data_IF_607300410208
#
_entry.id   IF_607300410208
#
_cell.length_a   1.000
_cell.length_b   1.000
_cell.length_c   1.000
_cell.angle_alpha   90.00
_cell.angle_beta   90.00
_cell.angle_gamma   90.00
#
_symmetry.space_group_name_H-M   'P 1'
#
loop_
_entity.id
_entity.type
_entity.pdbx_description
1 polymer ?
#
# COMPACT_ATOMS: atom_id res chain seq x y z
N UNK A 1 -0.10 26.10 -7.61
CA UNK A 1 -0.06 25.84 -6.14
C UNK A 1 -1.17 24.93 -6.32
N UNK A 2 -2.37 24.26 -7.10
CA UNK A 2 -2.81 23.35 -7.65
C UNK A 2 -2.72 22.04 -7.64
N UNK A 3 -1.41 21.86 -8.36
CA UNK A 3 -1.00 20.97 -9.32
C UNK A 3 -0.11 19.78 -8.27
N UNK A 4 0.26 20.46 -7.05
CA UNK A 4 0.93 19.91 -6.21
C UNK A 4 -0.03 18.79 -5.34
N UNK A 5 -1.07 18.47 -5.35
CA UNK A 5 -1.60 17.62 -4.82
C UNK A 5 -2.17 16.50 -4.96
N UNK A 6 -2.34 16.52 -6.65
CA UNK A 6 -2.51 14.79 -7.06
C UNK A 6 -1.01 14.20 -7.22
N UNK A 7 0.35 14.97 -6.69
CA UNK A 7 1.83 13.97 -7.09
C UNK A 7 1.36 13.66 -5.99
N UNK A 8 1.33 14.02 -4.62
CA UNK A 8 1.35 14.08 -3.70
C UNK A 8 0.42 12.83 -2.89
N UNK A 9 -1.09 12.39 -3.31
CA UNK A 9 -2.03 11.50 -3.29
C UNK A 9 -1.30 10.46 -3.99
N UNK A 10 -0.95 10.65 -5.21
CA UNK A 10 -0.83 9.36 -5.90
C UNK A 10 0.96 8.71 -5.38
N UNK A 11 1.91 9.59 -4.45
CA UNK A 11 3.19 9.22 -4.12
C UNK A 11 2.97 8.14 -2.79
N UNK A 12 1.94 8.24 -2.27
CA UNK A 12 1.58 7.02 -1.06
C UNK A 12 0.84 6.06 -1.18
N UNK A 13 -0.20 5.96 -2.37
CA UNK A 13 -0.47 4.74 -2.69
C UNK A 13 0.46 3.57 -3.33
N UNK A 14 1.62 4.33 -4.19
CA UNK A 14 3.17 4.36 -4.53
C UNK A 14 3.90 3.97 -4.12
N UNK A 15 4.58 4.64 -2.95
CA UNK A 15 5.38 4.75 -2.15
C UNK A 15 6.31 5.78 -2.99
N UNK A 16 7.03 6.68 -2.48
CA UNK A 16 7.59 8.01 -2.78
C UNK A 16 8.79 8.04 -4.11
N UNK A 17 7.87 8.25 -4.85
CA UNK A 17 8.74 8.42 -6.59
C UNK A 17 9.16 9.83 -6.92
N UNK A 18 10.19 10.43 -6.89
CA UNK A 18 10.92 11.94 -6.84
C UNK A 18 9.60 12.55 -7.50
N UNK A 19 9.92 14.31 -6.96
CA UNK A 19 9.13 15.31 -7.88
C UNK A 19 9.22 15.89 -9.21
N UNK A 20 8.44 15.48 -9.48
CA UNK A 20 8.25 16.26 -11.18
C UNK A 20 6.96 17.11 -11.14
N UNK A 21 6.83 18.14 -11.39
CA UNK A 21 5.58 18.91 -11.95
C UNK A 21 4.50 18.19 -12.51
N UNK A 22 3.37 18.34 -12.53
CA UNK A 22 2.35 17.81 -13.02
C UNK A 22 1.77 18.65 -14.24
N UNK A 23 2.34 19.35 -14.65
CA UNK A 23 1.51 20.84 -15.70
C UNK A 23 1.45 20.08 -16.64
N UNK A 24 2.12 18.95 -17.53
CA UNK A 24 2.31 18.26 -18.70
C UNK A 24 0.95 17.56 -18.25
N UNK A 25 0.88 16.79 -17.52
CA UNK A 25 0.07 15.00 -17.58
C UNK A 25 -1.26 15.24 -18.73
N UNK A 26 -1.67 16.41 -18.46
CA UNK A 26 -3.03 16.69 -18.67
C UNK A 26 -3.09 17.42 -20.13
N UNK A 27 -2.28 17.65 -20.71
CA UNK A 27 -2.19 18.01 -22.35
C UNK A 27 -1.91 17.42 -23.22
N UNK A 28 -1.86 15.98 -22.87
CA UNK A 28 -1.72 14.67 -23.93
C UNK A 28 -3.03 13.68 -23.90
N UNK A 29 -3.99 13.97 -23.63
CA UNK A 29 -5.36 12.87 -23.67
C UNK A 29 -5.86 13.50 -25.09
N UNK A 30 -5.43 13.14 -26.22
CA UNK A 30 -6.21 13.38 -27.74
C UNK A 30 -6.36 11.82 -27.79
N UNK A 31 -7.46 11.02 -27.50
CA UNK A 31 -8.35 10.28 -28.41
C UNK A 31 -7.31 9.23 -29.37
N UNK A 32 -6.77 8.06 -28.79
CA UNK A 32 -7.12 7.17 -29.63
C UNK A 32 -8.14 6.03 -28.23
N UNK A 33 -8.99 5.42 -29.37
CA UNK A 33 -9.84 4.14 -29.00
C UNK A 33 -9.19 3.01 -28.39
N UNK A 34 -9.55 2.57 -27.53
CA UNK A 34 -9.17 1.24 -26.83
C UNK A 34 -9.52 0.01 -27.45
N UNK A 35 -8.10 -0.77 -27.63
CA UNK A 35 -8.27 -2.39 -27.83
C UNK A 35 -9.10 -2.94 -26.65
N UNK A 36 -9.92 -3.95 -26.89
CA UNK A 36 -10.62 -4.33 -26.12
C UNK A 36 -9.80 -6.11 -26.21
N UNK A 37 -9.22 -5.49 -25.13
CA UNK A 37 -8.45 -7.16 -24.27
C UNK A 37 -8.86 -7.51 -23.18
N UNK A 38 -9.76 -8.47 -23.11
CA UNK A 38 -10.13 -8.97 -21.68
C UNK A 38 -8.80 -9.94 -20.90
N UNK A 39 -8.64 -9.39 -19.95
CA UNK A 39 -7.63 -9.87 -19.09
C UNK A 39 -8.60 -10.56 -18.24
N UNK A 40 -8.48 -12.14 -18.76
CA UNK A 40 -9.03 -13.26 -17.46
C UNK A 40 -8.16 -13.13 -16.24
N UNK A 41 -8.73 -12.26 -15.10
CA UNK A 41 -8.09 -12.71 -13.92
C UNK A 41 -8.44 -14.28 -13.61
N UNK A 42 -7.04 -15.02 -13.42
CA UNK A 42 -7.29 -16.18 -13.11
C UNK A 42 -6.01 -16.28 -11.73
N UNK A 43 -5.67 -15.11 -11.28
CA UNK A 43 -4.89 -15.23 -10.37
C UNK A 43 -5.44 -15.34 -8.76
N UNK A 44 -6.60 -15.25 -8.43
CA UNK A 44 -7.58 -14.95 -7.30
C UNK A 44 -7.81 -16.20 -6.46
N UNK A 45 -8.12 -17.37 -6.89
CA UNK A 45 -8.37 -18.43 -6.61
C UNK A 45 -6.94 -19.26 -6.39
N UNK A 46 -5.89 -19.09 -6.92
CA UNK A 46 -4.84 -19.86 -6.45
C UNK A 46 -3.74 -19.47 -5.23
N UNK A 47 -3.79 -17.90 -5.19
CA UNK A 47 -3.41 -17.38 -4.33
C UNK A 47 -3.95 -17.81 -2.82
N UNK A 48 -5.33 -17.88 -2.46
CA UNK A 48 -5.80 -18.04 -1.38
C UNK A 48 -6.03 -19.48 -1.07
N UNK A 49 -5.34 -20.22 -1.66
CA UNK A 49 -5.05 -21.79 -1.70
C UNK A 49 -3.55 -21.73 -1.00
N UNK A 50 -2.40 -21.04 -1.55
CA UNK A 50 -1.35 -20.71 -1.15
C UNK A 50 -1.15 -20.33 0.33
N UNK A 51 -1.85 -19.07 0.54
CA UNK A 51 -1.98 -18.80 1.41
C UNK A 51 -2.78 -19.53 2.62
N UNK A 52 -4.07 -20.27 2.68
CA UNK A 52 -4.33 -21.50 3.44
C UNK A 52 -3.33 -22.40 3.71
N UNK A 53 -2.71 -23.06 2.44
CA UNK A 53 -1.32 -23.89 2.72
C UNK A 53 -0.92 -23.75 3.09
N UNK A 54 -0.32 -22.17 3.66
CA UNK A 54 1.25 -21.89 4.90
C UNK A 54 0.19 -21.45 6.14
N UNK A 55 -0.84 -21.52 6.09
CA UNK A 55 -1.01 -21.00 7.12
C UNK A 55 -1.28 -22.63 7.92
N UNK A 56 -1.74 -23.73 7.29
CA UNK A 56 -1.60 -24.68 7.71
C UNK A 56 -0.24 -25.45 8.34
N UNK A 57 0.51 -24.94 7.50
CA UNK A 57 2.10 -25.26 7.87
C UNK A 57 2.64 -24.58 9.41
N UNK A 58 1.61 -23.35 9.97
CA UNK A 58 2.49 -23.03 11.06
C UNK A 58 1.86 -23.36 12.50
N UNK A 59 3.17 -23.24 13.36
CA UNK A 59 3.21 -23.93 14.23
C UNK A 59 1.98 -23.03 14.80
N UNK A 60 1.20 -23.34 16.14
CA UNK A 60 0.68 -22.92 16.93
C UNK A 60 0.96 -21.72 17.20
N UNK A 61 1.79 -21.35 17.74
CA UNK A 61 2.35 -19.49 17.88
C UNK A 61 2.32 -18.57 16.60
N UNK A 62 3.53 -19.31 15.79
CA UNK A 62 2.84 -18.23 14.73
C UNK A 62 1.16 -18.47 14.32
N UNK A 63 0.63 -19.26 14.19
CA UNK A 63 -1.01 -18.95 13.80
C UNK A 63 -1.93 -18.08 14.48
N UNK A 64 -1.22 -17.86 15.66
CA UNK A 64 -1.45 -16.86 16.44
C UNK A 64 -1.10 -15.46 16.06
N UNK A 65 -0.14 -15.45 15.79
CA UNK A 65 0.72 -14.03 15.34
C UNK A 65 0.14 -13.99 14.23
N UNK A 66 0.07 -14.44 13.32
CA UNK A 66 -0.82 -14.62 11.80
C UNK A 66 -2.14 -13.75 11.88
N UNK A 67 -2.92 -14.27 12.66
CA UNK A 67 -4.74 -13.99 13.06
C UNK A 67 -4.46 -12.43 13.52
N UNK A 68 -3.47 -12.15 15.03
CA UNK A 68 -3.46 -11.07 15.37
C UNK A 68 -2.72 -10.11 14.64
N UNK A 69 -1.97 -10.31 13.43
CA UNK A 69 -1.21 -9.10 12.71
C UNK A 69 -2.46 -8.77 11.57
N UNK A 70 -3.36 -9.58 11.22
CA UNK A 70 -4.09 -9.75 10.18
C UNK A 70 -4.61 -8.74 10.53
N UNK A 71 -5.74 -8.86 11.88
CA UNK A 71 -6.30 -8.42 12.41
C UNK A 71 -6.12 -6.51 12.93
N UNK A 72 -4.71 -6.30 13.27
CA UNK A 72 -4.21 -5.18 13.08
C UNK A 72 -4.30 -4.57 11.45
N UNK A 73 -3.85 -5.39 11.14
CA UNK A 73 -3.43 -4.92 9.42
C UNK A 73 -5.09 -4.53 8.63
N UNK A 74 -6.14 -5.24 9.00
CA UNK A 74 -7.69 -4.75 8.71
C UNK A 74 -8.20 -3.57 9.60
N UNK A 75 -7.47 -3.10 10.90
CA UNK A 75 -8.08 -2.40 11.58
C UNK A 75 -7.29 -0.85 11.08
N UNK A 76 -5.81 -0.73 10.96
CA UNK A 76 -5.39 -0.04 9.99
C UNK A 76 -5.59 0.58 8.68
N UNK A 77 -6.36 -0.82 8.25
CA UNK A 77 -6.67 -0.23 6.80
C UNK A 77 -8.54 0.66 6.88
N UNK A 78 -9.32 -0.38 7.78
CA UNK A 78 -10.54 0.58 7.92
C UNK A 78 -10.35 1.95 8.82
N UNK A 79 -9.24 2.67 9.40
CA UNK A 79 -9.00 3.48 9.76
C UNK A 79 -8.37 4.26 8.32
N UNK A 80 -7.90 4.02 7.79
CA UNK A 80 -7.66 4.45 6.59
C UNK A 80 -8.90 4.97 5.32
N UNK A 81 -9.89 3.81 5.60
CA UNK A 81 -11.40 4.24 4.74
C UNK A 81 -12.39 5.02 5.66
N UNK A 82 -12.08 5.43 6.93
CA UNK A 82 -12.45 6.01 7.83
C UNK A 82 -12.05 7.79 7.87
N UNK A 83 -10.69 8.02 6.88
CA UNK A 83 -9.99 9.17 7.75
C UNK A 83 -9.70 9.55 8.39
N UNK A 84 -9.21 8.03 9.37
CA UNK A 84 -8.90 8.38 10.35
C UNK A 84 -7.09 8.17 11.19
N UNK A 85 -6.09 8.83 10.59
CA UNK A 85 -5.22 9.08 10.66
C UNK A 85 -4.40 8.01 12.14
N UNK A 86 -5.33 9.07 13.06
CA UNK A 86 -4.66 7.58 14.30
C UNK A 86 -4.97 6.31 14.26
N UNK A 87 -5.63 6.11 13.70
CA UNK A 87 -6.89 4.70 13.79
C UNK A 87 -5.53 3.99 12.48
N UNK A 88 -5.44 4.70 11.36
CA UNK A 88 -4.39 3.74 10.21
C UNK A 88 -2.94 4.12 10.91
N UNK A 89 -2.86 4.67 11.85
CA UNK A 89 -1.10 4.59 12.43
C UNK A 89 -0.58 3.48 13.85
N UNK A 90 -2.51 3.19 14.14
CA UNK A 90 -2.16 3.38 15.57
C UNK A 90 -1.08 1.76 16.17
N UNK A 91 -1.08 0.59 15.44
CA UNK A 91 -0.24 -0.10 15.39
C UNK A 91 0.91 0.22 15.08
N UNK A 92 1.72 0.96 14.43
CA UNK A 92 3.12 1.42 13.98
C UNK A 92 3.85 1.76 15.53
N UNK A 93 4.98 0.86 15.33
CA UNK A 93 5.98 1.44 16.94
C UNK A 93 6.56 2.63 16.80
N UNK A 94 7.08 2.87 17.28
CA UNK A 94 7.77 4.70 17.43
C UNK A 94 8.59 4.76 16.85
N UNK A 95 9.49 3.84 16.75
CA UNK A 95 10.66 3.47 15.82
C UNK A 95 10.73 2.74 14.32
N UNK A 96 8.84 3.16 14.12
CA UNK A 96 8.65 2.77 12.61
C UNK A 96 9.21 3.03 11.52
N UNK A 97 9.79 2.18 10.51
CA UNK A 97 10.81 2.91 9.56
C UNK A 97 9.92 2.18 7.95
N UNK A 98 9.97 3.07 7.07
CA UNK A 98 9.71 2.36 6.01
C UNK A 98 11.11 2.54 4.94
N UNK A 99 11.44 1.72 4.18
CA UNK A 99 12.33 1.32 2.95
C UNK A 99 11.61 1.26 1.75
N UNK A 100 11.95 2.12 0.79
CA UNK A 100 11.46 2.28 -0.58
C UNK A 100 12.59 1.63 -1.62
N UNK A 101 12.10 0.73 -2.43
CA UNK A 101 12.64 0.82 -3.69
C UNK A 101 13.59 1.85 -4.45
N UNK A 102 14.22 0.95 -4.66
CA UNK A 102 15.35 2.20 -6.06
C UNK A 102 14.29 2.67 -7.01
N UNK A 103 14.33 4.00 -6.94
CA UNK A 103 13.66 4.88 -7.90
C UNK A 103 14.96 5.90 -9.03
N UNK A 104 14.43 6.31 -9.95
CA UNK A 104 15.41 7.11 -10.64
C UNK A 104 15.76 8.45 -9.69
N UNK A 105 15.15 8.89 -9.00
CA UNK A 105 15.41 10.04 -8.55
C UNK A 105 16.32 9.48 -7.24
N UNK A 106 16.48 8.05 -6.68
CA UNK A 106 16.43 8.02 -5.42
C UNK A 106 17.04 6.02 -5.65
N UNK A 107 18.50 6.27 -5.92
CA UNK A 107 18.73 4.80 -6.72
C UNK A 107 18.97 3.99 -5.80
N UNK A 108 19.36 4.01 -4.58
CA UNK A 108 19.04 3.69 -3.40
C UNK A 108 17.87 3.64 -2.71
N UNK A 109 17.07 4.00 -2.75
CA UNK A 109 15.56 3.98 -2.59
C UNK A 109 15.92 4.86 -0.97
N UNK A 110 14.28 5.14 -0.17
CA UNK A 110 14.28 6.12 0.76
C UNK A 110 14.14 5.41 2.22
N UNK A 111 14.39 6.26 3.17
CA UNK A 111 13.97 5.38 4.13
C UNK A 111 13.27 6.51 5.28
N UNK A 112 12.12 6.42 5.38
CA UNK A 112 11.28 6.53 5.78
C UNK A 112 10.65 6.90 7.32
N UNK A 113 10.87 7.77 7.82
CA UNK A 113 10.48 7.12 10.07
C UNK A 113 8.93 7.81 9.64
N UNK A 114 8.45 7.33 11.15
CA UNK A 114 7.21 7.05 11.31
C UNK A 114 6.67 8.75 10.87
N UNK A 115 7.03 9.70 11.33
CA UNK A 115 6.76 11.25 11.40
C UNK A 115 6.87 11.45 9.69
N UNK A 116 7.21 11.14 9.03
CA UNK A 116 7.67 11.69 7.84
C UNK A 116 6.37 11.01 6.88
N UNK A 117 5.84 9.47 8.05
CA UNK A 117 4.87 9.15 6.95
C UNK A 117 3.16 9.41 7.29
N UNK A 118 4.01 9.77 9.10
CA UNK A 118 2.27 10.29 9.53
C UNK A 118 2.11 11.58 8.40
N UNK A 119 2.86 12.52 7.94
CA UNK A 119 2.38 13.93 7.04
C UNK A 119 2.11 13.01 5.57
N UNK A 120 2.69 12.10 5.15
CA UNK A 120 2.37 11.68 3.90
C UNK A 120 0.97 10.65 3.93
N UNK A 121 0.78 9.94 5.01
CA UNK A 121 -0.75 9.41 5.41
C UNK A 121 -1.54 10.52 5.26
N UNK A 122 -1.55 11.68 5.93
CA UNK A 122 -2.40 12.92 6.11
C UNK A 122 -2.93 13.42 4.93
N UNK A 123 -1.42 13.64 3.71
CA UNK A 123 -2.17 13.85 2.75
C UNK A 123 -2.79 13.06 1.81
N UNK A 124 -2.64 11.85 2.12
CA UNK A 124 -3.55 10.82 1.24
C UNK A 124 -4.95 10.50 1.51
N UNK A 125 -4.73 10.63 2.89
CA UNK A 125 -6.47 10.63 3.39
C UNK A 125 -7.23 11.80 3.08
N UNK A 126 -6.47 13.11 2.99
CA UNK A 126 -7.07 14.33 2.64
C UNK A 126 -7.46 14.23 1.12
N UNK A 127 -6.83 13.37 0.42
CA UNK A 127 -7.14 13.43 -1.35
C UNK A 127 -7.91 12.26 -1.50
N UNK A 128 -8.41 11.09 -0.41
CA UNK A 128 -9.05 10.41 -0.61
C UNK A 128 -10.13 10.72 -0.78
N UNK A 129 -10.88 9.70 -2.09
CA UNK A 129 -12.58 10.06 -2.14
C UNK A 129 -13.49 9.06 -1.63
N UNK A 130 -12.91 7.82 -2.05
CA UNK A 130 -13.43 6.56 -1.41
C UNK A 130 -12.18 5.57 -1.64
N UNK A 131 -12.61 4.13 -0.52
CA UNK A 131 -11.93 3.10 -0.87
C UNK A 131 -12.58 1.84 -1.34
N UNK A 132 -12.50 0.90 -2.62
CA UNK A 132 -12.81 0.32 -3.28
C UNK A 132 -12.97 -0.83 -2.37
N UNK A 133 -14.32 -1.79 -2.40
CA UNK A 133 -14.02 -2.97 -1.68
C UNK A 133 -13.15 -4.13 -2.50
N UNK A 134 -12.46 -3.93 -3.73
CA UNK A 134 -11.57 -4.25 -4.53
C UNK A 134 -10.31 -4.30 -3.85
N UNK A 135 -9.81 -3.85 -2.89
CA UNK A 135 -8.87 -3.59 -2.47
C UNK A 135 -8.64 -4.43 -1.46
N UNK A 136 -7.77 -5.20 -1.48
CA UNK A 136 -7.38 -6.63 -0.61
C UNK A 136 -5.96 -6.39 0.14
N UNK A 137 -5.59 -7.08 1.20
CA UNK A 137 -4.51 -7.17 1.46
C UNK A 137 -4.71 -8.40 2.16
N UNK A 138 -3.21 -9.35 1.70
CA UNK A 138 -3.10 -10.77 1.63
C UNK A 138 -2.02 -11.20 2.42
N UNK A 139 -1.38 -11.60 3.22
CA UNK A 139 -0.40 -12.42 4.60
C UNK A 139 -0.03 -13.74 3.29
N UNK A 140 1.13 -13.43 2.42
CA UNK A 140 1.62 -14.41 1.79
C UNK A 140 2.59 -15.33 2.46
N UNK A 141 3.30 -15.08 3.64
CA UNK A 141 4.02 -15.68 4.56
C UNK A 141 4.33 -15.42 5.62
N UNK A 142 4.74 -15.98 6.85
CA UNK A 142 4.82 -15.62 8.05
C UNK A 142 6.20 -16.66 8.50
N UNK A 143 6.66 -15.77 9.40
CA UNK A 143 8.04 -16.50 10.26
C UNK A 143 8.50 -15.61 11.16
N UNK A 144 8.74 -16.60 12.41
CA UNK A 144 8.88 -16.43 14.12
C UNK A 144 10.53 -16.40 14.71
N UNK A 145 11.11 -15.05 14.95
CA UNK A 145 11.90 -15.74 15.90
C UNK A 145 11.88 -15.09 16.96
N UNK A 146 11.71 -15.45 18.56
CA UNK A 146 11.60 -14.89 19.60
C UNK A 146 10.32 -14.17 19.29
N UNK A 147 9.94 -12.36 19.96
CA UNK A 147 9.45 -11.78 20.19
C UNK A 147 9.00 -10.95 18.58
N UNK A 148 9.92 -11.70 17.38
CA UNK A 148 10.05 -10.50 16.22
C UNK A 148 9.08 -11.78 14.94
N UNK A 149 7.75 -11.05 13.99
CA UNK A 149 7.54 -11.92 12.99
C UNK A 149 7.83 -10.76 11.93
N UNK A 150 8.70 -11.44 10.71
CA UNK A 150 8.64 -10.78 9.67
C UNK A 150 7.24 -11.75 8.87
N UNK A 151 6.60 -11.03 8.29
CA UNK A 151 5.60 -11.45 7.39
C UNK A 151 5.78 -10.48 5.68
N UNK A 152 5.48 -11.53 4.97
CA UNK A 152 5.59 -11.00 3.32
C UNK A 152 3.99 -10.79 2.84
N UNK A 153 3.71 -9.74 2.49
CA UNK A 153 2.45 -8.96 2.13
C UNK A 153 2.50 -8.88 1.12
N UNK A 154 1.12 -8.94 0.38
CA UNK A 154 0.75 -8.59 -1.22
C UNK A 154 -0.68 -7.61 -1.21
N UNK A 155 -0.49 -6.26 -1.70
CA UNK A 155 -1.65 -5.08 -1.45
C UNK A 155 -1.84 -5.16 -2.63
N UNK A 156 -3.43 -5.38 -3.01
CA UNK A 156 -3.82 -5.08 -4.04
C UNK A 156 -5.00 -3.70 -4.02
N UNK A 157 -4.42 -2.43 -4.25
CA UNK A 157 -4.81 -1.34 -4.19
C UNK A 157 -6.44 -0.83 -5.17
N UNK A 158 -7.37 -0.52 -5.01
CA UNK A 158 -8.39 -0.10 -6.08
C UNK A 158 -9.16 1.37 -4.86
N UNK A 159 -8.52 2.66 -5.38
CA UNK A 159 -8.84 3.50 -4.77
C UNK A 159 -9.17 4.86 -5.46
N UNK A 160 -10.41 5.65 -5.29
CA UNK A 160 -10.76 7.16 -5.73
C UNK A 160 -10.49 8.00 -5.33
N UNK A 161 -9.25 8.77 -5.49
CA UNK A 161 -8.48 9.98 -5.00
C UNK A 161 -9.28 11.33 -5.93
N UNK A 162 -9.06 12.27 -5.35
CA UNK A 162 -9.36 13.92 -5.72
C UNK A 162 -8.50 13.87 -6.90
N UNK A 163 -8.48 14.71 -7.79
CA UNK A 163 -7.47 15.07 -8.80
C UNK A 163 -7.51 16.54 -8.21
N UNK A 164 -6.47 17.73 -9.06
CA UNK A 164 -6.51 18.90 -9.05
C UNK A 164 -7.15 19.62 -9.42
N UNK A 165 -8.39 19.09 -10.55
CA UNK A 165 -9.18 19.91 -10.34
C UNK A 165 -10.56 19.21 -10.16
N UNK A 166 -10.46 18.46 -8.75
CA UNK A 166 -11.57 18.49 -7.91
C UNK A 166 -12.25 16.75 -8.35
N UNK A 167 -12.00 16.28 -9.14
CA UNK A 167 -12.70 15.39 -10.03
C UNK A 167 -12.17 13.92 -9.02
N UNK A 168 -13.22 13.03 -9.56
CA UNK A 168 -12.49 11.50 -8.93
C UNK A 168 -12.02 10.82 -10.01
N UNK A 169 -11.01 9.85 -9.38
CA UNK A 169 -10.04 9.57 -10.39
C UNK A 169 -9.84 7.87 -9.61
N UNK A 170 -9.92 6.89 -10.50
CA UNK A 170 -9.52 5.58 -10.01
C UNK A 170 -8.47 5.48 -10.00
N UNK A 171 -7.70 4.79 -8.85
CA UNK A 171 -5.61 4.32 -9.07
C UNK A 171 -6.28 2.86 -9.15
N UNK A 172 -5.27 2.22 -9.84
CA UNK A 172 -5.30 0.39 -9.18
C UNK A 172 -3.77 0.41 -9.24
N UNK A 173 -3.17 -0.31 -8.29
CA UNK A 173 -2.09 -1.03 -8.39
C UNK A 173 -1.72 -1.83 -7.50
N UNK A 174 -1.02 -2.79 -7.39
CA UNK A 174 -0.24 -3.93 -6.35
C UNK A 174 0.82 -3.58 -6.07
N UNK A 175 1.28 -3.91 -4.75
CA UNK A 175 2.50 -3.77 -3.91
C UNK A 175 2.99 -5.02 -3.67
N UNK A 176 3.91 -5.82 -3.29
CA UNK A 176 4.23 -7.05 -2.73
C UNK A 176 5.28 -6.20 -1.58
N UNK A 177 5.29 -6.24 -0.04
CA UNK A 177 6.49 -6.45 0.98
C UNK A 177 6.67 -6.87 2.04
N UNK A 178 7.75 -6.89 2.71
CA UNK A 178 7.89 -7.40 3.63
C UNK A 178 8.29 -6.42 5.18
N UNK A 179 7.40 -6.78 5.96
CA UNK A 179 7.51 -6.38 7.12
C UNK A 179 7.48 -7.24 8.75
N UNK A 180 8.16 -6.15 9.43
CA UNK A 180 8.95 -7.06 10.75
C UNK A 180 7.91 -6.14 11.52
N UNK A 181 6.95 -7.20 11.92
CA UNK A 181 6.84 -6.88 13.65
C UNK A 181 7.36 -7.21 14.92
N UNK A 182 6.97 -6.64 15.93
CA UNK A 182 7.37 -7.10 17.48
C UNK A 182 6.84 -7.20 18.30
N UNK A 183 6.30 -7.94 19.12
CA UNK A 183 5.22 -8.33 20.33
C UNK A 183 6.19 -7.28 21.62
N UNK A 184 5.14 -6.35 21.85
CA UNK A 184 5.31 -5.57 23.03
C UNK A 184 4.05 -5.70 24.29
N UNK A 185 4.07 -5.23 25.16
CA UNK A 185 3.06 -4.99 26.30
C UNK A 185 1.90 -4.51 25.12
N UNK A 186 1.94 -3.85 24.47
CA UNK A 186 0.53 -3.72 23.50
C UNK A 186 0.32 -4.44 22.52
N UNK A 187 0.97 -5.49 22.81
CA UNK A 187 0.87 -6.66 21.07
C UNK A 187 1.71 -6.39 20.23
N UNK A 188 1.48 -7.12 19.14
CA UNK A 188 2.25 -6.69 17.67
C UNK A 188 2.53 -5.38 17.06
N UNK A 189 3.35 -4.95 17.13
CA UNK A 189 3.40 -3.41 16.63
C UNK A 189 4.34 -3.68 15.43
N UNK A 190 3.95 -3.13 14.20
CA UNK A 190 4.48 -2.48 12.89
C UNK A 190 6.03 -1.98 12.88
N UNK A 191 6.90 -2.52 12.97
CA UNK A 191 8.59 -1.77 13.11
C UNK A 191 8.85 -0.78 11.95
N UNK A 192 9.30 -2.18 10.69
CA UNK A 192 9.35 -1.50 9.49
C UNK A 192 8.33 -2.65 8.32
N UNK A 193 8.49 -1.87 7.30
CA UNK A 193 7.88 -2.15 6.16
C UNK A 193 9.08 -1.88 4.64
N UNK A 194 9.61 -2.82 4.37
CA UNK A 194 10.47 -2.81 2.74
C UNK A 194 9.85 -3.29 2.11
N UNK A 195 9.73 -2.25 0.89
CA UNK A 195 8.59 -2.60 -0.72
C UNK A 195 9.76 -3.91 -1.14
N UNK A 196 9.38 -4.57 -1.75
CA UNK A 196 9.87 -5.64 -2.73
C UNK A 196 10.03 -5.43 -4.10
N UNK A 197 8.41 -5.31 -4.35
CA UNK A 197 7.71 -5.55 -5.49
C UNK A 197 6.36 -4.37 -5.39
N UNK A 198 6.18 -3.61 -6.95
CA UNK A 198 5.46 -2.27 -7.41
C UNK A 198 5.13 -3.07 -8.62
N UNK A 199 3.24 -3.25 -9.06
CA UNK A 199 3.00 -3.60 -9.54
C UNK A 199 2.70 -2.07 -10.72
N UNK A 200 2.25 -2.04 -11.99
CA UNK A 200 1.94 -0.56 -13.19
C UNK A 200 0.84 -0.41 -11.94
N UNK A 201 1.26 1.40 -12.04
CA UNK A 201 0.16 1.96 -11.70
C UNK A 201 -1.14 2.15 -12.99
N UNK A 202 -1.95 2.02 -12.86
CA UNK A 202 -3.02 2.21 -13.62
C UNK A 202 -4.18 3.35 -13.14
N UNK A 203 -3.93 4.30 -13.91
CA UNK A 203 -5.14 5.72 -13.55
C UNK A 203 -6.17 5.45 -14.32
N UNK A 204 -7.53 5.75 -14.14
CA UNK A 204 -8.67 5.42 -14.81
C UNK A 204 -8.70 4.16 -15.78
N UNK A 205 -7.96 3.28 -15.80
CA UNK A 205 -7.60 1.92 -15.63
C UNK A 205 -6.36 2.02 -17.53
N UNK A 206 -5.99 3.31 -17.57
CA UNK A 206 -4.79 3.08 -18.34
C UNK A 206 -3.33 3.39 -17.55
N UNK A 207 -1.86 2.96 -18.05
CA UNK A 207 -0.85 3.21 -17.65
C UNK A 207 -1.05 4.28 -16.71
N UNK A 208 0.03 4.80 -15.83
CA UNK A 208 0.05 6.03 -15.34
C UNK A 208 1.60 5.78 -15.35
N UNK A 209 2.64 6.90 -15.45
CA UNK A 209 3.66 6.89 -15.19
C UNK A 209 4.18 8.20 -14.64
N UNK A 210 4.44 8.29 -13.44
CA UNK A 210 5.15 9.44 -12.12
C UNK A 210 6.60 10.00 -12.80
#
# INVERSE_FOLDING_TARGET
MKELFLTTALLLVVGIAGGMGLGDVFAQTEKTSPPTMGARDCGGADRGRLAQAQEASLSPAERMAWQEIQERIDRMSHGEEAKDLNAAMHFMADNYTLYTSPDKDSPNGKVINKQQIAVYKKQNLDSLYSTSPETQTDIESLSMKGNIATVTIHQHYVRVIRGGDGSPHEVRTSVRHRETWIYTERGWLQRSVQELERGPILLDGQPYHP
#
